data_IF_340067289817
#
_entry.id   IF_340067289817
#
_cell.length_a   1.000
_cell.length_b   1.000
_cell.length_c   1.000
_cell.angle_alpha   90.00
_cell.angle_beta   90.00
_cell.angle_gamma   90.00
#
_symmetry.space_group_name_H-M   'P 1'
#
loop_
_entity.id
_entity.type
_entity.pdbx_description
1 polymer ?
#
# COMPACT_ATOMS: atom_id res chain seq x y z
N UNK A 1 20.37 -8.10 0.50
CA UNK A 1 20.39 -7.14 -0.82
C UNK A 1 21.40 -6.40 -1.96
N UNK A 2 21.17 -7.35 -3.24
CA UNK A 2 22.37 -6.57 -3.93
C UNK A 2 21.83 -5.31 -4.77
N UNK A 3 22.40 -4.62 -5.36
CA UNK A 3 22.72 -3.21 -6.21
C UNK A 3 20.98 -3.44 -6.93
N UNK A 4 20.79 -4.52 -7.22
CA UNK A 4 19.34 -4.19 -8.01
C UNK A 4 18.52 -4.82 -7.16
N UNK A 5 18.47 -5.55 -6.05
CA UNK A 5 17.54 -5.88 -4.76
C UNK A 5 16.91 -4.36 -4.24
N UNK A 6 18.12 -3.38 -3.85
CA UNK A 6 18.21 -2.91 -3.69
C UNK A 6 17.16 -2.00 -3.92
N UNK A 7 17.19 -1.04 -5.54
CA UNK A 7 16.91 -0.38 -6.37
C UNK A 7 15.31 -0.92 -6.50
N UNK A 8 15.19 -2.04 -6.68
CA UNK A 8 14.14 -2.82 -6.74
C UNK A 8 13.44 -2.51 -5.47
N UNK A 9 13.55 -2.37 -4.47
CA UNK A 9 12.56 -2.13 -3.09
C UNK A 9 12.63 -0.49 -2.93
N UNK A 10 13.51 0.45 -3.36
CA UNK A 10 13.82 1.81 -3.65
C UNK A 10 12.62 2.65 -4.44
N UNK A 11 12.35 1.54 -5.93
CA UNK A 11 11.13 1.34 -6.73
C UNK A 11 9.28 1.26 -6.02
N UNK A 12 9.50 0.18 -5.54
CA UNK A 12 8.26 0.08 -4.77
C UNK A 12 7.82 0.80 -3.44
N UNK A 13 9.07 1.15 -3.21
CA UNK A 13 9.03 1.80 -1.72
C UNK A 13 7.91 3.36 -2.32
N UNK A 14 9.04 4.08 -3.18
CA UNK A 14 8.46 4.89 -4.27
C UNK A 14 6.80 5.47 -4.51
N UNK A 15 6.76 4.17 -5.27
CA UNK A 15 5.11 3.93 -6.04
C UNK A 15 4.00 3.30 -4.76
N UNK A 16 4.74 3.13 -3.72
CA UNK A 16 3.65 2.23 -2.89
C UNK A 16 2.19 2.95 -2.28
N UNK A 17 2.12 4.61 -2.38
CA UNK A 17 1.17 5.29 -2.24
C UNK A 17 0.25 5.16 -3.20
N UNK A 18 0.58 5.84 -4.27
CA UNK A 18 -0.40 5.43 -5.38
C UNK A 18 -0.74 4.19 -6.42
N UNK A 19 -0.06 2.58 -5.89
CA UNK A 19 0.12 1.88 -6.19
C UNK A 19 -1.41 0.92 -4.68
N UNK A 20 -1.27 1.74 -3.50
CA UNK A 20 -1.96 1.38 -2.75
C UNK A 20 -3.26 0.48 -3.27
N UNK A 21 -4.33 1.12 -3.70
CA UNK A 21 -5.88 0.80 -4.36
C UNK A 21 -5.41 -0.36 -4.85
N UNK A 22 -4.56 -0.93 -5.58
CA UNK A 22 -4.22 -2.53 -6.19
C UNK A 22 -3.86 -4.02 -5.02
N UNK A 23 -3.84 -2.98 -3.95
CA UNK A 23 -3.70 -4.28 -2.58
C UNK A 23 -4.58 -3.96 -1.69
N UNK A 24 -5.30 -2.89 -1.66
CA UNK A 24 -6.37 -2.64 -0.56
C UNK A 24 -7.56 -1.30 -1.65
N UNK A 25 -8.53 -2.18 -2.37
CA UNK A 25 -9.85 -2.00 -2.83
C UNK A 25 -10.48 -1.95 -1.88
N UNK A 26 -10.71 -1.81 -0.72
CA UNK A 26 -12.48 -2.23 -0.04
C UNK A 26 -11.82 -1.15 1.50
N UNK A 27 -12.85 -0.30 2.12
CA UNK A 27 -12.98 0.47 3.37
C UNK A 27 -12.49 -0.76 4.24
N UNK A 28 -12.65 -1.85 4.35
CA UNK A 28 -11.85 -2.47 5.77
C UNK A 28 -10.46 -2.80 5.30
N UNK A 29 -10.50 -2.89 4.22
CA UNK A 29 -8.58 -2.78 4.23
C UNK A 29 -8.16 -2.06 4.84
N UNK A 30 -8.13 -0.89 4.23
CA UNK A 30 -7.55 0.65 5.18
C UNK A 30 -7.47 0.26 7.00
N UNK A 31 -8.98 0.02 7.31
CA UNK A 31 -9.23 -0.42 9.00
C UNK A 31 -8.08 -1.13 9.55
N UNK A 32 -7.29 -2.20 8.75
CA UNK A 32 -5.81 -3.11 9.41
C UNK A 32 -5.15 -1.84 9.84
N UNK A 33 -4.90 -0.90 8.94
CA UNK A 33 -3.62 -0.10 9.33
C UNK A 33 -3.78 1.16 10.18
N UNK A 34 -3.36 0.27 11.15
CA UNK A 34 -3.33 0.83 12.92
C UNK A 34 -1.96 0.83 13.42
N UNK A 35 -2.10 1.59 14.48
CA UNK A 35 -0.54 1.19 15.47
C UNK A 35 -1.10 -0.14 15.89
N UNK A 36 0.73 -1.07 16.28
CA UNK A 36 0.45 -2.05 16.42
C UNK A 36 -0.32 -3.02 16.48
N UNK A 37 -0.79 -3.22 14.78
CA UNK A 37 -2.00 -4.50 14.46
C UNK A 37 -0.77 -5.28 13.08
N UNK A 38 0.70 -4.98 12.98
CA UNK A 38 1.40 -5.53 12.55
C UNK A 38 1.17 -5.55 11.06
N UNK A 39 -0.05 -4.46 11.02
CA UNK A 39 -0.33 -3.87 9.24
C UNK A 39 0.47 -2.46 8.81
N UNK A 40 1.63 -2.20 8.50
CA UNK A 40 2.12 -1.00 8.22
C UNK A 40 1.42 0.35 8.25
N UNK A 41 1.78 0.92 8.34
CA UNK A 41 0.83 2.69 8.21
C UNK A 41 1.65 3.61 7.20
N UNK A 42 2.93 3.09 7.20
CA UNK A 42 3.66 3.95 6.30
C UNK A 42 4.24 2.71 5.37
N UNK A 43 5.24 3.81 4.39
CA UNK A 43 6.12 3.09 3.02
C UNK A 43 7.72 2.81 3.97
N UNK A 44 7.62 2.26 5.03
CA UNK A 44 8.73 1.90 5.67
C UNK A 44 9.65 0.66 4.90
N UNK A 45 10.96 0.66 5.40
CA UNK A 45 11.41 -0.62 4.67
C UNK A 45 12.21 -1.44 6.09
N UNK A 46 12.75 -2.54 6.64
CA UNK A 46 13.39 -2.68 7.13
C UNK A 46 13.84 -4.10 7.03
N UNK A 47 15.43 -4.56 8.17
CA UNK A 47 15.85 -6.18 7.97
C UNK A 47 14.54 -6.93 8.91
N UNK A 48 13.99 -8.03 8.45
CA UNK A 48 13.74 -9.01 9.17
C UNK A 48 12.26 -8.07 10.36
N UNK A 49 11.95 -7.18 9.83
CA UNK A 49 11.11 -6.61 11.23
C UNK A 49 9.49 -6.53 10.14
N UNK A 50 8.69 -7.29 11.66
CA UNK A 50 7.56 -7.28 11.09
C UNK A 50 6.36 -6.00 11.09
N UNK A 51 7.35 -4.92 11.70
CA UNK A 51 6.37 -3.47 11.56
C UNK A 51 6.15 -3.09 10.04
N UNK A 52 7.51 -2.88 9.42
CA UNK A 52 7.47 -2.03 8.26
C UNK A 52 6.33 -2.66 7.08
N UNK A 53 6.69 -1.99 6.03
CA UNK A 53 5.96 -1.98 4.73
C UNK A 53 6.64 -3.03 3.97
N UNK A 54 7.95 -2.91 3.84
CA UNK A 54 8.76 -4.12 3.11
C UNK A 54 9.60 -4.65 3.70
N UNK A 55 9.22 -5.72 4.27
CA UNK A 55 9.99 -6.36 4.81
C UNK A 55 11.23 -6.79 4.37
N UNK A 56 12.63 -7.20 4.19
CA UNK A 56 14.10 -7.79 3.64
C UNK A 56 14.10 -8.96 4.84
N UNK A 57 14.04 -10.33 4.44
CA UNK A 57 13.89 -11.77 4.78
C UNK A 57 15.70 -11.85 3.93
N UNK A 58 16.94 -11.84 5.41
CA UNK A 58 17.75 -12.62 5.01
C UNK A 58 18.30 -13.67 4.69
N UNK A 59 19.02 -14.43 3.81
CA UNK A 59 19.46 -15.74 4.21
C UNK A 59 20.75 -16.14 3.12
N UNK A 60 20.16 -17.37 3.08
CA UNK A 60 21.15 -17.54 1.41
C UNK A 60 20.53 -16.85 0.46
N UNK A 61 21.53 -17.14 -1.12
CA UNK A 61 21.05 -16.60 -2.36
C UNK A 61 19.77 -16.83 -2.69
N UNK A 62 19.15 -18.04 -1.97
CA UNK A 62 17.61 -18.45 -2.83
C UNK A 62 16.79 -18.38 -1.79
N UNK A 63 17.52 -17.71 -0.36
CA UNK A 63 16.51 -17.61 0.65
C UNK A 63 15.84 -16.06 0.75
N UNK A 64 16.41 -15.16 0.18
CA UNK A 64 16.57 -13.72 0.11
C UNK A 64 15.10 -13.07 -0.27
N UNK A 65 14.28 -12.35 0.01
CA UNK A 65 13.42 -11.84 -0.68
C UNK A 65 12.54 -10.60 0.28
N UNK A 66 12.06 -9.92 -0.48
CA UNK A 66 11.22 -8.83 -0.22
C UNK A 66 9.78 -9.34 0.04
N UNK A 67 8.87 -9.21 1.36
CA UNK A 67 7.91 -9.08 1.64
C UNK A 67 7.37 -7.84 1.78
N UNK A 68 6.09 -7.70 1.13
CA UNK A 68 5.23 -6.79 0.64
C UNK A 68 3.98 -6.92 1.88
N UNK A 69 3.88 -6.09 2.93
CA UNK A 69 3.09 -6.43 3.79
C UNK A 69 1.90 -5.34 4.05
N UNK A 70 1.79 -4.45 2.95
CA UNK A 70 0.57 -3.37 3.02
C UNK A 70 -0.95 -3.82 2.35
N UNK A 71 -0.29 -5.01 1.38
CA UNK A 71 -2.06 -5.58 0.97
C UNK A 71 -2.77 -6.34 1.55
N UNK A 72 -4.25 -6.00 1.75
CA UNK A 72 -4.93 -7.44 1.97
C UNK A 72 -5.21 -8.59 1.32
N UNK A 73 -5.52 -9.54 1.97
CA UNK A 73 -5.98 -11.04 1.41
C UNK A 73 -6.96 -10.80 0.78
N UNK A 74 -7.91 -9.91 0.30
CA UNK A 74 -8.88 -9.68 -0.69
C UNK A 74 -9.11 -8.78 -2.09
N UNK A 75 -7.46 -8.00 -1.83
CA UNK A 75 -7.08 -7.77 -3.11
C UNK A 75 -6.87 -8.51 -4.34
N UNK A 76 -7.02 -8.35 -5.15
CA UNK A 76 -6.88 -8.23 -6.78
C UNK A 76 -5.28 -8.87 -6.62
N UNK A 77 -5.06 -9.85 -7.04
CA UNK A 77 -3.65 -10.55 -6.87
C UNK A 77 -3.05 -10.41 -8.26
N UNK A 78 -3.72 -10.10 -9.66
CA UNK A 78 -2.92 -10.05 -10.68
C UNK A 78 -2.60 -8.28 -10.51
N UNK A 79 -3.84 -7.43 -10.37
CA UNK A 79 -3.82 -5.77 -9.94
C UNK A 79 -2.38 -5.53 -9.29
N UNK A 80 -1.98 -6.02 -8.30
CA UNK A 80 -1.36 -6.26 -7.10
C UNK A 80 0.17 -6.44 -7.82
N UNK A 81 0.24 -7.68 -8.46
CA UNK A 81 1.71 -8.16 -9.00
C UNK A 81 1.98 -7.18 -10.17
N UNK A 82 0.95 -6.92 -10.65
CA UNK A 82 1.13 -5.87 -11.85
C UNK A 82 2.07 -4.64 -11.98
N UNK A 83 1.50 -4.01 -10.37
CA UNK A 83 2.29 -2.47 -9.88
C UNK A 83 3.60 -2.49 -8.94
N UNK A 84 2.81 -3.92 -8.03
CA UNK A 84 4.68 -4.17 -7.68
C UNK A 84 5.80 -4.54 -8.66
N UNK A 85 5.42 -5.39 -9.57
CA UNK A 85 6.38 -5.66 -10.80
C UNK A 85 7.07 -4.41 -11.49
N UNK A 86 6.16 -3.74 -11.87
CA UNK A 86 6.17 -2.60 -12.79
C UNK A 86 7.47 -1.10 -11.50
N UNK A 87 7.00 -1.22 -10.38
CA UNK A 87 7.36 -0.22 -9.70
C UNK A 87 8.72 -0.33 -9.39
N UNK A 88 9.07 -1.71 -8.90
CA UNK A 88 10.36 -2.29 -8.91
C UNK A 88 11.07 -2.15 -10.23
N UNK A 89 10.47 -2.58 -11.59
CA UNK A 89 11.47 -2.46 -12.54
C UNK A 89 11.90 -1.12 -13.06
N UNK A 90 10.93 0.08 -12.45
CA UNK A 90 10.85 1.44 -12.80
C UNK A 90 12.39 1.81 -11.48
N UNK A 91 12.51 1.36 -10.35
CA UNK A 91 13.29 1.46 -9.26
C UNK A 91 14.71 0.72 -9.66
N UNK A 92 14.80 -0.10 -10.66
CA UNK A 92 15.93 -0.55 -10.87
C UNK A 92 16.51 0.70 -12.40
N UNK A 93 15.60 0.64 -13.32
CA UNK A 93 16.27 1.32 -14.13
C UNK A 93 16.36 2.62 -13.82
N UNK A 94 15.74 3.45 -12.79
CA UNK A 94 16.03 4.40 -12.30
C UNK A 94 16.69 4.45 -11.07
N UNK A 95 17.32 3.57 -10.87
CA UNK A 95 18.30 3.19 -9.61
C UNK A 95 17.88 4.21 -8.25
N UNK A 96 16.76 3.89 -8.18
CA UNK A 96 15.95 4.52 -7.19
C UNK A 96 16.64 4.12 -5.77
N UNK A 97 16.94 4.73 -4.80
CA UNK A 97 17.33 4.34 -3.42
C UNK A 97 16.42 4.01 -2.67
N UNK A 98 16.00 3.26 -1.80
CA UNK A 98 15.02 3.71 -0.57
C UNK A 98 15.57 4.37 0.38
N UNK A 99 14.48 5.39 0.82
CA UNK A 99 15.02 5.91 2.57
C UNK A 99 15.61 5.33 3.35
N UNK A 100 16.07 5.57 4.50
CA UNK A 100 17.49 5.32 5.76
C UNK A 100 16.24 3.47 6.05
N UNK A 101 17.52 2.96 6.27
CA UNK A 101 16.20 1.43 6.82
C UNK A 101 15.90 2.18 8.20
N UNK A 102 14.58 1.46 7.94
CA UNK A 102 13.47 1.40 9.62
C UNK A 102 14.25 0.76 10.83
N UNK A 103 14.80 1.27 11.78
CA UNK A 103 15.47 0.10 12.79
C UNK A 103 14.69 0.25 14.12
N UNK A 104 13.95 -0.79 14.51
CA UNK A 104 12.58 -0.27 15.46
C UNK A 104 10.65 -0.45 14.98
N UNK A 105 10.74 0.33 15.78
CA UNK A 105 9.35 0.25 15.60
C UNK A 105 8.78 1.46 14.38
N UNK A 106 8.07 0.89 13.57
CA UNK A 106 7.99 1.21 12.45
C UNK A 106 6.61 2.38 12.39
N UNK A 107 6.10 2.19 13.12
CA UNK A 107 4.90 3.17 13.79
C UNK A 107 5.65 4.33 14.31
N UNK A 108 6.70 4.74 14.53
CA UNK A 108 6.88 5.78 15.24
C UNK A 108 8.32 6.36 14.52
N UNK A 109 9.04 5.48 13.00
CA UNK A 109 9.18 6.20 12.18
C UNK A 109 8.52 7.60 11.25
N UNK A 110 8.67 8.94 11.75
CA UNK A 110 8.65 10.24 10.99
C UNK A 110 9.19 10.37 9.69
N UNK A 111 9.91 9.65 9.13
CA UNK A 111 10.59 9.24 8.15
C UNK A 111 10.06 8.58 7.14
N UNK A 112 9.22 7.63 7.33
CA UNK A 112 8.91 6.93 6.31
C UNK A 112 7.96 7.48 5.58
N UNK A 113 7.66 7.49 4.31
CA UNK A 113 6.74 7.96 3.03
C UNK A 113 5.44 7.25 3.51
N UNK A 114 4.15 8.63 3.97
CA UNK A 114 2.85 8.14 4.44
C UNK A 114 2.38 7.24 3.08
N UNK A 115 1.60 6.65 3.74
CA UNK A 115 0.54 5.55 2.81
C UNK A 115 -1.00 5.99 2.88
N UNK A 116 -1.41 5.91 1.93
CA UNK A 116 -3.25 6.58 2.06
C UNK A 116 -3.62 5.56 3.42
N UNK A 117 -4.49 6.31 4.32
CA UNK A 117 -5.08 5.95 5.27
C UNK A 117 -6.77 5.35 5.34
N UNK A 118 -7.53 5.91 4.32
CA UNK A 118 -8.32 5.31 4.09
C UNK A 118 -8.50 5.28 2.30
N UNK A 119 -10.12 4.68 1.94
CA UNK A 119 -10.00 4.43 0.55
C UNK A 119 -10.19 5.39 -0.43
N UNK A 120 -10.91 6.69 0.23
CA UNK A 120 -10.85 8.08 0.02
C UNK A 120 -9.66 8.49 -0.55
N UNK A 121 -8.81 8.84 0.12
CA UNK A 121 -6.69 8.70 -0.19
C UNK A 121 -6.54 8.51 -0.90
N UNK A 122 -6.69 6.72 -1.37
CA UNK A 122 -6.16 5.66 -2.21
C UNK A 122 -6.74 6.20 -3.74
N UNK A 123 -7.89 6.10 -3.68
CA UNK A 123 -8.72 6.97 -4.85
C UNK A 123 -7.95 7.88 -5.58
N UNK A 124 -8.01 8.92 -4.44
CA UNK A 124 -7.26 10.40 -4.95
C UNK A 124 -6.08 9.75 -5.67
N UNK A 125 -4.80 9.71 -4.83
CA UNK A 125 -4.05 8.92 -5.72
C UNK A 125 -3.90 8.69 -6.80
N UNK A 126 -4.50 7.39 -6.94
CA UNK A 126 -4.77 6.61 -7.97
C UNK A 126 -5.05 7.23 -8.84
N UNK A 127 -5.76 8.19 -8.81
CA UNK A 127 -6.58 9.41 -9.96
C UNK A 127 -5.68 9.89 -10.54
N UNK A 128 -4.26 10.55 -9.81
CA UNK A 128 -3.58 11.03 -10.32
C UNK A 128 -2.62 10.70 -10.35
N UNK A 129 -2.52 9.52 -10.53
CA UNK A 129 -1.08 8.81 -11.09
C UNK A 129 -0.97 8.52 -12.49
N UNK A 130 -0.36 8.89 -13.20
CA UNK A 130 -0.05 8.98 -14.47
C UNK A 130 0.74 7.67 -14.77
N UNK A 131 1.59 7.31 -13.98
CA UNK A 131 2.37 6.07 -14.02
C UNK A 131 1.64 4.74 -13.62
N UNK A 132 0.43 4.96 -12.64
CA UNK A 132 -0.36 3.87 -12.39
C UNK A 132 -1.34 3.71 -13.64
N UNK A 133 -1.84 4.88 -14.05
CA UNK A 133 -2.40 4.57 -15.47
C UNK A 133 -2.30 3.97 -16.45
N UNK A 134 -0.28 4.08 -16.23
CA UNK A 134 0.30 3.47 -18.04
C UNK A 134 0.57 1.76 -17.29
N UNK A 135 0.84 1.76 -16.10
CA UNK A 135 0.87 0.08 -15.80
C UNK A 135 -0.31 -0.27 -16.26
N UNK A 136 -1.49 0.08 -15.73
CA UNK A 136 -2.41 -1.14 -15.60
C UNK A 136 -3.38 -0.62 -17.50
N UNK A 137 -2.95 0.35 -18.08
CA UNK A 137 -3.29 0.85 -19.18
C UNK A 137 -4.40 1.62 -18.94
N UNK A 138 -5.13 2.45 -19.77
CA UNK A 138 -6.07 3.79 -19.48
C UNK A 138 -7.53 2.90 -19.53
N UNK A 139 -7.96 2.13 -19.53
CA UNK A 139 -9.13 1.37 -19.28
C UNK A 139 -9.11 0.70 -18.61
N UNK A 140 -8.52 -0.22 -18.04
CA UNK A 140 -8.64 -0.69 -16.29
C UNK A 140 -8.22 -0.05 -15.37
N UNK A 141 -7.14 0.99 -15.40
CA UNK A 141 -7.28 2.26 -14.29
C UNK A 141 -8.59 2.97 -14.10
N UNK A 142 -9.28 3.10 -15.25
CA UNK A 142 -10.56 4.02 -15.17
C UNK A 142 -11.63 2.49 -14.49
N UNK A 143 -11.66 1.93 -14.89
CA UNK A 143 -12.40 0.49 -14.40
C UNK A 143 -12.46 0.54 -13.02
N UNK A 144 -11.49 0.16 -12.21
CA UNK A 144 -10.90 0.52 -11.53
C UNK A 144 -10.75 1.17 -10.19
N UNK A 145 -10.72 2.55 -10.76
CA UNK A 145 -11.05 3.55 -10.01
C UNK A 145 -12.54 3.97 -9.82
N UNK A 146 -13.72 3.59 -10.69
CA UNK A 146 -14.56 3.73 -10.72
C UNK A 146 -15.56 2.53 -9.53
N UNK A 147 -14.80 1.06 -10.06
CA UNK A 147 -15.40 0.08 -8.57
C UNK A 147 -14.88 0.20 -7.10
N UNK A 148 -13.78 1.47 -6.88
CA UNK A 148 -13.01 1.69 -5.33
C UNK A 148 -14.27 2.80 -5.36
N UNK A 149 -14.67 3.62 -6.42
CA UNK A 149 -15.98 5.04 -5.86
C UNK A 149 -16.83 4.07 -5.46
N UNK A 150 -17.65 3.35 -6.33
CA UNK A 150 -18.32 2.87 -5.95
C UNK A 150 -19.07 2.04 -4.77
N UNK A 151 -17.84 1.42 -4.22
CA UNK A 151 -17.80 0.74 -3.13
C UNK A 151 -17.99 1.49 -1.67
N UNK A 152 -16.98 2.49 -2.06
CA UNK A 152 -16.98 4.11 -0.98
C UNK A 152 -17.92 4.67 -0.99
N UNK A 153 -18.80 4.69 -2.37
CA UNK A 153 -20.43 5.18 -1.91
C UNK A 153 -21.16 4.45 -1.52
N UNK A 154 -20.95 3.27 -1.71
CA UNK A 154 -22.08 2.47 -1.25
C UNK A 154 -21.37 2.10 0.01
N UNK A 155 -20.63 1.92 0.82
CA UNK A 155 -20.33 2.18 2.24
C UNK A 155 -20.62 3.66 3.08
N UNK A 156 -20.40 4.76 2.28
CA UNK A 156 -21.41 6.04 3.03
C UNK A 156 -22.17 6.13 3.03
N UNK A 157 -23.28 5.34 2.62
CA UNK A 157 -25.11 5.29 2.33
C UNK A 157 -25.21 4.46 3.47
N UNK A 158 -24.72 3.84 4.58
CA UNK A 158 -24.80 2.57 5.52
C UNK A 158 -24.88 3.57 6.20
N UNK A 159 -25.28 3.40 7.23
CA UNK A 159 -26.10 3.51 8.40
C UNK A 159 -25.51 2.58 9.34
N UNK A 160 -24.41 2.65 10.05
CA UNK A 160 -24.05 1.24 11.05
C UNK A 160 -24.60 1.44 12.61
N UNK A 161 -24.45 0.19 12.71
CA UNK A 161 -24.88 -0.75 14.07
C UNK A 161 -24.43 0.72 15.37
N UNK A 162 -23.02 0.98 14.59
CA UNK A 162 -21.88 2.00 15.93
C UNK A 162 -22.75 3.26 15.79
N UNK A 163 -23.28 4.00 14.85
CA UNK A 163 -24.19 4.95 14.42
C UNK A 163 -24.95 5.17 15.21
N UNK A 164 -25.92 4.19 14.67
CA UNK A 164 -27.11 3.99 15.81
C UNK A 164 -27.22 3.78 16.83
N UNK A 165 -26.33 3.20 17.93
CA UNK A 165 -26.16 3.39 19.34
C UNK A 165 -25.70 4.22 19.64
N UNK A 166 -24.54 5.24 19.18
CA UNK A 166 -24.04 6.26 19.73
C UNK A 166 -24.97 7.80 19.32
N UNK A 167 -25.40 7.73 18.17
CA UNK A 167 -26.80 8.86 18.01
C UNK A 167 -27.95 9.08 18.44
N UNK A 168 -28.11 7.46 18.31
CA UNK A 168 -29.71 7.27 18.55
C UNK A 168 -30.30 7.47 20.02
N UNK A 169 -30.91 8.85 20.29
CA UNK A 169 -31.11 9.17 21.95
C UNK A 169 -30.40 9.75 22.42
N UNK A 170 -29.56 10.74 21.67
CA UNK A 170 -28.40 11.69 22.29
C UNK A 170 -28.65 12.77 21.52
N UNK A 171 -29.58 12.75 20.71
CA UNK A 171 -29.88 14.30 20.16
C UNK A 171 -31.24 14.53 19.57
#
# INVERSE_FOLDING_TARGET
LNDRGRHFLGGMQQRMAEASICGAATVNAYRRRQPLSFCPINASWGLDNRTVALRVIEGSDSAVRIEKRDAGADCNPYLLMAADIAAGLDGIEGKTEPTAITTGNAYEDDNAPPIPRDLADAISLARNSGWLRDVLGADQHEIWLQQAERELAFFNQQVTPFETARYLGTF
#
